data_IF_490221331426
#
_entry.id   IF_490221331426
#
_cell.length_a   1.000
_cell.length_b   1.000
_cell.length_c   1.000
_cell.angle_alpha   90.00
_cell.angle_beta   90.00
_cell.angle_gamma   90.00
#
_symmetry.space_group_name_H-M   'P 1'
#
loop_
_entity.id
_entity.type
_entity.pdbx_description
1 polymer ?
#
# COMPACT_ATOMS: atom_id res chain seq x y z
N UNK A 1 6.59 -17.78 14.98
CA UNK A 1 6.61 -16.32 14.94
C UNK A 1 5.81 -15.82 15.62
N UNK A 2 6.36 -14.45 16.38
CA UNK A 2 5.32 -13.48 17.31
C UNK A 2 4.27 -13.02 17.05
N UNK A 3 3.16 -13.06 17.43
CA UNK A 3 1.45 -12.72 17.25
C UNK A 3 1.63 -11.56 16.30
N UNK A 4 2.65 -10.34 16.68
CA UNK A 4 2.64 -9.17 16.30
C UNK A 4 3.35 -8.81 14.73
N UNK A 5 4.37 -9.97 14.46
CA UNK A 5 5.10 -10.16 13.63
C UNK A 5 3.83 -10.69 12.30
N UNK A 6 3.17 -11.99 12.94
CA UNK A 6 2.20 -12.25 12.22
C UNK A 6 1.35 -11.29 11.56
N UNK A 7 0.56 -10.34 12.46
CA UNK A 7 -0.13 -9.35 11.78
C UNK A 7 0.67 -8.37 11.20
N UNK A 8 1.70 -7.68 11.06
CA UNK A 8 2.52 -7.07 10.21
C UNK A 8 2.74 -7.84 9.19
N UNK A 9 2.78 -9.29 9.12
CA UNK A 9 3.23 -10.25 7.76
C UNK A 9 2.03 -10.10 7.14
N UNK A 10 0.92 -10.29 7.73
CA UNK A 10 -0.68 -10.50 7.14
C UNK A 10 -0.77 -8.88 6.60
N UNK A 11 -0.89 -7.89 6.79
CA UNK A 11 -1.07 -6.52 6.30
C UNK A 11 -0.30 -6.49 5.34
N UNK A 12 0.94 -6.54 5.12
CA UNK A 12 1.88 -6.76 3.76
C UNK A 12 1.05 -7.74 2.78
N UNK A 13 0.90 -8.68 2.98
CA UNK A 13 0.52 -10.22 2.22
C UNK A 13 -1.21 -8.97 1.53
N UNK A 14 -1.63 -9.10 2.62
CA UNK A 14 -2.74 -8.11 1.73
C UNK A 14 -2.82 -6.87 0.90
N UNK A 15 -1.65 -5.76 1.04
CA UNK A 15 -1.30 -4.67 0.63
C UNK A 15 -1.06 -5.40 -0.88
N UNK A 16 0.33 -6.51 -0.80
CA UNK A 16 0.71 -7.17 -2.12
C UNK A 16 -1.05 -7.58 -2.94
N UNK A 17 -1.36 -8.16 -2.65
CA UNK A 17 -2.89 -8.87 -3.11
C UNK A 17 -3.50 -8.09 -3.92
N UNK A 18 -3.74 -7.07 -3.18
CA UNK A 18 -4.77 -5.38 -3.45
C UNK A 18 -3.62 -4.78 -4.22
N UNK A 19 -2.71 -4.70 -4.50
CA UNK A 19 -1.63 -3.70 -5.39
C UNK A 19 -1.16 -4.86 -6.90
N UNK A 20 -1.51 -5.90 -6.72
CA UNK A 20 -1.73 -6.57 -7.91
C UNK A 20 -2.97 -6.62 -8.69
N UNK A 21 -3.97 -6.98 -8.16
CA UNK A 21 -5.10 -6.91 -8.51
C UNK A 21 -5.72 -5.28 -9.18
N UNK A 22 -5.40 -4.10 -8.34
CA UNK A 22 -5.33 -3.05 -8.59
C UNK A 22 -4.12 -2.55 -10.26
N UNK A 23 -3.24 -3.44 -9.78
CA UNK A 23 -2.27 -2.91 -11.08
C UNK A 23 -3.20 -3.49 -12.79
N UNK A 24 -3.86 -4.40 -12.28
CA UNK A 24 -4.46 -4.83 -13.54
C UNK A 24 -5.33 -4.53 -14.03
N UNK A 25 -6.28 -3.67 -13.06
CA UNK A 25 -7.24 -3.18 -13.09
C UNK A 25 -7.04 -1.65 -13.59
N UNK A 26 -5.88 -1.19 -13.37
CA UNK A 26 -4.91 0.36 -14.04
C UNK A 26 -4.62 -0.11 -15.29
N UNK A 27 -3.98 -1.48 -15.70
CA UNK A 27 -4.01 -2.13 -16.59
C UNK A 27 -4.89 -1.81 -17.93
N UNK A 28 -6.04 -2.43 -17.48
CA UNK A 28 -7.01 -2.45 -18.34
C UNK A 28 -7.67 -1.07 -18.17
N UNK A 29 -7.99 0.09 -17.42
CA UNK A 29 -7.82 1.42 -17.79
C UNK A 29 -7.47 1.72 -18.93
N UNK A 30 -5.96 1.69 -18.91
CA UNK A 30 -5.30 2.37 -19.66
C UNK A 30 -5.46 1.80 -21.10
N UNK A 31 -5.68 0.40 -21.34
CA UNK A 31 -6.21 -0.35 -22.90
C UNK A 31 -7.17 0.34 -23.01
N UNK A 32 -8.03 0.46 -22.42
CA UNK A 32 -9.35 1.47 -22.87
C UNK A 32 -9.24 2.88 -22.66
N UNK A 33 -8.90 3.77 -22.11
CA UNK A 33 -8.78 4.93 -21.77
C UNK A 33 -7.19 5.37 -21.67
N UNK A 34 -6.39 5.35 -23.25
CA UNK A 34 -5.14 5.92 -22.58
C UNK A 34 -4.96 7.14 -22.87
N UNK A 35 -6.02 7.95 -23.29
CA UNK A 35 -5.46 9.51 -22.46
C UNK A 35 -5.76 9.71 -20.94
N UNK A 36 -6.16 9.12 -20.26
CA UNK A 36 -6.41 9.02 -19.01
C UNK A 36 -5.75 9.29 -17.85
N UNK A 37 -4.99 10.40 -17.73
CA UNK A 37 -3.71 10.03 -16.93
C UNK A 37 -3.77 9.62 -15.56
N UNK A 38 -5.34 9.49 -14.95
CA UNK A 38 -5.49 8.78 -13.44
C UNK A 38 -5.18 7.17 -13.63
N UNK A 39 -5.39 6.84 -14.68
CA UNK A 39 -5.00 4.97 -15.13
C UNK A 39 -3.42 4.74 -14.16
N UNK A 40 -2.72 6.06 -15.21
CA UNK A 40 -1.11 6.09 -14.70
C UNK A 40 -1.05 6.17 -13.32
N UNK A 41 -1.64 7.44 -12.80
CA UNK A 41 -1.63 7.26 -11.06
C UNK A 41 -2.07 6.22 -10.33
N UNK A 42 -2.91 5.84 -10.61
CA UNK A 42 -3.24 4.38 -10.05
C UNK A 42 -2.53 3.25 -10.15
N UNK A 43 -1.56 3.14 -11.24
CA UNK A 43 -0.97 2.45 -11.90
C UNK A 43 0.39 2.40 -10.87
N UNK A 44 0.75 3.80 -10.46
CA UNK A 44 1.87 4.00 -10.07
C UNK A 44 1.79 3.75 -8.33
N UNK A 45 0.57 4.00 -7.76
CA UNK A 45 -0.30 3.52 -6.41
C UNK A 45 -0.10 2.32 -6.52
N UNK A 46 -0.14 1.47 -7.44
CA UNK A 46 -0.81 0.00 -7.54
C UNK A 46 1.26 -0.94 -7.27
N UNK A 47 1.82 -0.26 -8.03
CA UNK A 47 3.64 -0.62 -7.83
C UNK A 47 4.18 0.08 -6.69
N UNK A 48 3.52 0.70 -6.20
CA UNK A 48 4.08 0.65 -4.50
C UNK A 48 3.88 0.34 -3.66
N UNK A 49 2.57 -0.20 -3.82
CA UNK A 49 1.73 -1.51 -3.09
C UNK A 49 2.29 -2.81 -2.95
N UNK A 50 2.64 -2.88 -4.36
CA UNK A 50 3.15 -4.28 -5.01
C UNK A 50 4.83 -4.28 -4.20
N UNK A 51 5.18 -3.36 -4.83
CA UNK A 51 6.82 -3.03 -3.33
C UNK A 51 6.65 -2.58 -2.36
N UNK A 52 5.60 -2.16 -1.24
CA UNK A 52 5.34 -2.54 0.39
C UNK A 52 5.25 -3.85 0.60
N UNK A 53 4.13 -4.53 0.11
CA UNK A 53 3.31 -5.64 0.69
C UNK A 53 5.13 -6.71 0.41
N UNK A 54 5.38 -6.82 -0.69
CA UNK A 54 6.20 -7.97 -0.98
C UNK A 54 7.87 -7.77 -0.90
N UNK A 55 8.47 -6.59 -0.52
CA UNK A 55 9.76 -6.24 0.60
C UNK A 55 8.86 -6.40 2.08
N UNK A 56 7.84 -5.56 2.63
CA UNK A 56 7.01 -5.48 4.00
C UNK A 56 7.22 -7.46 4.31
N UNK A 57 6.92 -8.05 3.25
CA UNK A 57 6.31 -9.54 4.57
C UNK A 57 7.77 -10.25 4.11
N UNK A 58 8.20 -9.96 3.13
CA UNK A 58 9.79 -10.64 3.43
C UNK A 58 10.72 -10.23 4.47
N UNK A 59 10.74 -9.06 4.71
CA UNK A 59 11.66 -8.00 5.57
C UNK A 59 11.29 -8.48 6.80
N UNK A 60 9.89 -8.89 7.69
CA UNK A 60 9.18 -9.25 9.08
C UNK A 60 9.64 -11.00 9.56
N UNK A 61 10.33 -11.30 8.11
CA UNK A 61 10.50 -12.94 8.84
C UNK A 61 11.68 -12.53 9.98
N UNK A 62 12.58 -11.81 9.83
CA UNK A 62 13.67 -11.02 10.95
C UNK A 62 12.91 -9.79 11.39
N UNK A 63 12.66 -9.79 12.71
CA UNK A 63 11.73 -9.10 13.80
C UNK A 63 12.26 -7.50 13.50
N UNK A 64 13.80 -7.46 14.01
CA UNK A 64 14.65 -6.42 14.14
C UNK A 64 14.55 -5.32 12.59
N UNK A 65 13.57 -6.10 11.85
CA UNK A 65 13.36 -5.21 10.38
C UNK A 65 12.62 -4.13 10.70
N UNK A 66 11.20 -4.22 11.71
CA UNK A 66 10.31 -4.04 11.92
C UNK A 66 10.59 -2.16 11.86
N UNK A 67 11.66 -1.37 12.39
CA UNK A 67 11.52 -0.05 11.56
C UNK A 67 12.16 0.80 10.80
N UNK A 68 12.65 -0.81 9.46
CA UNK A 68 12.49 -0.60 8.36
C UNK A 68 11.44 -0.30 7.44
N UNK A 69 10.74 -1.40 7.93
CA UNK A 69 9.51 -1.76 7.21
C UNK A 69 8.30 -0.16 7.45
N UNK A 70 8.22 0.14 8.77
CA UNK A 70 8.04 1.55 9.50
C UNK A 70 8.23 2.76 8.38
N UNK A 71 9.49 2.98 8.46
CA UNK A 71 9.99 4.09 7.55
C UNK A 71 9.31 3.97 6.06
N UNK A 72 9.87 2.68 5.46
CA UNK A 72 9.06 2.62 3.79
C UNK A 72 7.38 2.50 3.98
N UNK A 73 7.15 2.13 4.81
CA UNK A 73 5.57 2.25 4.54
C UNK A 73 5.15 3.66 5.03
N UNK A 74 5.91 4.43 6.05
CA UNK A 74 5.02 6.05 5.59
C UNK A 74 5.28 6.75 4.49
N UNK A 75 6.49 6.56 3.92
CA UNK A 75 6.77 6.64 2.79
C UNK A 75 5.84 6.96 1.73
N UNK A 76 5.20 5.67 1.51
CA UNK A 76 4.36 4.91 0.71
C UNK A 76 2.76 5.47 0.78
N UNK A 77 2.73 5.21 2.25
CA UNK A 77 1.24 6.58 2.50
C UNK A 77 1.53 7.66 2.26
N UNK A 78 2.34 8.58 2.61
CA UNK A 78 2.94 9.73 1.57
C UNK A 78 2.23 9.75 0.69
N UNK A 79 2.66 9.37 -0.23
CA UNK A 79 2.92 8.56 -1.72
C UNK A 79 1.38 7.95 -2.48
N UNK A 80 0.86 7.19 -1.62
CA UNK A 80 -0.77 6.71 -2.00
C UNK A 80 -1.84 7.71 -1.55
N UNK A 81 -1.31 8.41 -0.40
CA UNK A 81 -2.37 9.82 0.16
C UNK A 81 -1.90 10.73 -1.57
N UNK A 82 -1.06 11.11 -1.53
CA UNK A 82 -0.97 12.26 -2.55
C UNK A 82 -1.79 11.56 -3.70
N UNK A 83 -1.47 10.28 -4.79
CA UNK A 83 -1.93 9.24 -5.29
C UNK A 83 -4.15 9.48 -5.32
N UNK A 84 -4.06 9.03 -4.28
CA UNK A 84 -5.57 9.12 -3.54
C UNK A 84 -6.52 10.71 -3.83
N UNK A 85 -5.71 11.78 -3.09
CA UNK A 85 -6.20 12.84 -3.88
C UNK A 85 -6.52 13.15 -5.35
N UNK A 86 -5.05 13.24 -6.31
CA UNK A 86 -5.73 13.17 -7.61
C UNK A 86 -6.80 12.40 -8.03
N UNK A 87 -6.81 11.14 -7.73
CA UNK A 87 -8.01 10.21 -8.37
C UNK A 87 -9.38 10.87 -7.25
N UNK A 88 -9.44 11.31 -6.46
CA UNK A 88 -10.92 12.22 -6.14
C UNK A 88 -10.92 13.53 -6.86
N UNK A 89 -10.53 14.35 -7.32
CA UNK A 89 -10.46 15.27 -7.89
C UNK A 89 -11.07 15.17 -9.13
N UNK A 90 -11.53 13.94 -9.62
CA UNK A 90 -12.53 13.59 -10.68
C UNK A 90 -14.15 13.90 -10.53
N UNK A 91 -14.22 15.08 -12.28
CA UNK A 91 -15.77 14.98 -12.47
C UNK A 91 -16.36 13.39 -13.09
N UNK A 92 -15.45 12.95 -13.45
CA UNK A 92 -15.82 11.48 -13.85
C UNK A 92 -15.66 10.71 -12.64
N UNK A 93 -16.53 10.47 -11.63
CA UNK A 93 -16.43 9.52 -10.58
C UNK A 93 -16.28 8.00 -11.22
N UNK A 94 -15.27 7.33 -11.74
CA UNK A 94 -15.18 5.74 -11.69
C UNK A 94 -15.26 5.44 -10.06
N UNK A 95 -16.27 4.76 -10.10
CA UNK A 95 -16.33 3.99 -8.40
C UNK A 95 -15.17 3.16 -8.16
N UNK A 96 -14.34 2.61 -9.24
CA UNK A 96 -13.41 1.79 -9.13
C UNK A 96 -12.18 2.49 -8.47
N UNK A 97 -11.97 3.65 -9.36
CA UNK A 97 -10.68 4.41 -9.14
C UNK A 97 -10.85 4.94 -7.73
N UNK A 98 -12.23 5.36 -7.03
CA UNK A 98 -11.93 6.05 -6.04
C UNK A 98 -11.79 4.44 -4.54
N UNK A 99 -12.21 3.28 -5.14
CA UNK A 99 -11.59 2.23 -4.25
C UNK A 99 -9.89 1.77 -4.17
N UNK A 100 -9.85 2.11 -5.25
CA UNK A 100 -8.17 2.25 -5.56
C UNK A 100 -7.61 3.37 -5.01
N UNK A 101 -7.58 3.94 -4.50
CA UNK A 101 -7.56 5.63 -3.92
C UNK A 101 -7.81 5.05 -2.20
N UNK A 102 -8.73 4.81 -2.23
CA UNK A 102 -8.94 4.71 -0.54
C UNK A 102 -8.30 3.31 -0.07
N UNK A 103 -8.80 2.28 -0.75
CA UNK A 103 -7.70 1.13 0.32
C UNK A 103 -6.65 1.01 0.40
N UNK A 104 -6.29 1.70 -1.23
CA UNK A 104 -4.47 2.62 -1.61
C UNK A 104 -3.57 2.94 -0.67
N UNK A 105 -4.98 4.22 0.29
CA UNK A 105 -3.94 4.90 1.68
C UNK A 105 -4.66 3.54 2.64
N UNK A 106 -5.27 3.10 2.97
CA UNK A 106 -5.98 2.30 3.63
C UNK A 106 -4.55 1.12 4.42
N UNK A 107 -4.48 0.56 3.56
CA UNK A 107 -3.43 -1.06 3.80
C UNK A 107 -2.16 -0.13 3.56
N UNK A 108 -1.58 0.71 3.40
CA UNK A 108 0.26 0.95 3.77
C UNK A 108 -0.04 1.85 5.01
N UNK A 109 -0.71 2.18 5.66
CA UNK A 109 -1.20 2.99 6.41
C UNK A 109 -1.31 1.76 8.14
N UNK A 110 -2.37 0.54 7.70
CA UNK A 110 -2.55 -0.36 8.48
C UNK A 110 -0.97 -0.90 8.72
N UNK A 111 -0.30 -0.94 7.55
CA UNK A 111 1.10 -1.62 7.38
C UNK A 111 1.79 -0.85 8.68
N UNK A 112 1.94 0.61 8.51
CA UNK A 112 2.80 1.16 9.65
C UNK A 112 2.34 1.54 10.73
N UNK A 113 1.09 1.32 10.85
CA UNK A 113 0.67 1.42 12.07
C UNK A 113 1.14 0.04 13.23
N UNK A 114 1.07 -0.83 12.49
CA UNK A 114 1.21 -2.18 12.61
C UNK A 114 2.71 -2.24 13.25
N UNK A 115 3.72 -2.09 12.49
CA UNK A 115 5.15 -1.92 12.25
C UNK A 115 5.42 -0.92 13.53
N UNK A 116 4.92 -0.03 13.37
CA UNK A 116 5.16 1.20 14.62
C UNK A 116 4.48 0.51 16.08
N UNK A 117 3.76 -0.05 16.17
CA UNK A 117 3.14 -0.97 17.84
C UNK A 117 4.36 -1.87 17.79
N UNK A 118 4.96 -2.86 16.88
CA UNK A 118 6.01 -3.93 17.06
C UNK A 118 7.04 -3.01 17.94
N UNK A 119 7.82 -2.02 16.70
CA UNK A 119 8.78 -0.86 17.29
C UNK A 119 9.05 -1.00 18.62
N UNK A 120 7.61 0.01 19.12
CA UNK A 120 7.50 0.46 20.02
C UNK A 120 7.36 -0.52 21.28
N UNK A 121 7.05 -2.04 20.89
CA UNK A 121 7.51 -3.02 22.04
C UNK A 121 8.90 -3.41 21.74
N UNK A 122 9.51 -3.72 21.12
CA UNK A 122 11.21 -4.12 21.02
C UNK A 122 11.98 -3.08 22.24
N UNK A 123 11.28 -1.77 21.58
CA UNK A 123 12.10 -0.72 22.77
C UNK A 123 12.09 -0.83 24.02
N UNK A 124 10.68 -1.58 24.74
CA UNK A 124 10.36 -1.62 25.97
C UNK A 124 10.62 -3.23 26.68
N UNK A 125 11.01 -3.67 25.74
CA UNK A 125 11.50 -5.37 26.44
C UNK A 125 13.03 -5.25 26.66
#
# INVERSE_FOLDING_TARGET
MNAQARNVKMACIATLVFGVIALAVSILFITQFPTNVRSYVSTVDSVAMIYLGFQGARMINVPSNAAKIMQSSSVIVLLSFVCGAFLMISPDKIILQLIIGGLGLVLPLLVFVLSRKMVVAQNKA
#
